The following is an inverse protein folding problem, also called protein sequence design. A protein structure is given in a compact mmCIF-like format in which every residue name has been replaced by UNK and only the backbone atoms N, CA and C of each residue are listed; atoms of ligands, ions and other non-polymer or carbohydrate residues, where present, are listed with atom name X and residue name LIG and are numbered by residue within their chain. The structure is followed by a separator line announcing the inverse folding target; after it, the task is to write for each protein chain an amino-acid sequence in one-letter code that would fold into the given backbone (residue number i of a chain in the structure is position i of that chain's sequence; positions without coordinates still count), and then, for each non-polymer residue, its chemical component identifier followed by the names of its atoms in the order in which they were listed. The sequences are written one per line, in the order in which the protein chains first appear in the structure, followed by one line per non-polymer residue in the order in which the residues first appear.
data_IF_777330690548
#
_entry.id   IF_777330690548
#
_cell.length_a   1.000
_cell.length_b   1.000
_cell.length_c   1.000
_cell.angle_alpha   90.00
_cell.angle_beta   90.00
_cell.angle_gamma   90.00
#
_symmetry.space_group_name_H-M   'P 1'
#
loop_
_entity.id
_entity.type
_entity.pdbx_description
1 polymer ?
#
# COMPACT_ATOMS: atom_id res chain seq x y z
N UNK A 1 2.26 32.41 -10.09
CA UNK A 1 3.23 31.71 -8.46
C UNK A 1 2.48 30.51 -7.98
N UNK A 2 3.78 29.96 -8.04
CA UNK A 2 3.03 28.05 -7.33
C UNK A 2 2.32 28.42 -5.99
N UNK A 3 1.27 28.05 -5.80
CA UNK A 3 0.31 28.05 -4.69
C UNK A 3 1.48 26.96 -3.52
N UNK A 4 1.46 27.29 -2.51
CA UNK A 4 2.29 26.74 -1.18
C UNK A 4 1.91 24.84 -1.39
N UNK A 5 0.69 24.70 -1.67
CA UNK A 5 -0.43 23.46 -1.87
C UNK A 5 0.80 22.40 -2.76
N UNK A 6 0.66 23.20 -3.73
CA UNK A 6 1.49 22.71 -5.16
C UNK A 6 2.58 21.96 -5.33
N UNK A 7 3.91 23.21 -4.09
CA UNK A 7 5.01 22.86 -3.79
C UNK A 7 5.25 21.39 -2.81
N UNK A 8 3.83 21.37 -2.06
CA UNK A 8 4.48 20.53 -0.89
C UNK A 8 3.74 19.31 -1.63
N UNK A 9 2.52 19.41 -2.25
CA UNK A 9 2.23 17.78 -3.42
C UNK A 9 3.02 17.23 -4.65
N UNK A 10 4.48 18.01 -4.66
CA UNK A 10 5.21 17.42 -5.63
C UNK A 10 6.67 17.62 -5.37
N UNK A 11 7.02 18.28 -3.88
CA UNK A 11 8.41 17.81 -3.54
C UNK A 11 8.32 16.27 -3.72
N UNK A 12 9.96 16.19 -3.58
CA UNK A 12 10.68 14.92 -3.23
C UNK A 12 10.39 14.24 -1.49
N UNK A 13 9.91 13.21 -1.08
CA UNK A 13 10.05 12.68 -0.11
C UNK A 13 10.83 11.65 0.07
N UNK A 14 12.11 11.59 1.58
CA UNK A 14 13.28 10.91 1.09
C UNK A 14 12.50 9.74 1.70
N UNK A 15 12.63 8.28 2.09
CA UNK A 15 12.31 6.98 2.93
C UNK A 15 12.00 7.51 4.38
N UNK A 16 12.92 8.04 4.86
CA UNK A 16 12.81 7.90 6.53
C UNK A 16 12.50 9.50 6.83
N UNK A 17 11.62 10.12 6.27
CA UNK A 17 10.76 11.55 6.33
C UNK A 17 9.54 10.99 6.45
N UNK A 18 9.07 12.01 7.17
CA UNK A 18 7.11 11.76 8.07
C UNK A 18 6.60 12.25 6.57
N UNK A 19 5.44 11.21 6.11
CA UNK A 19 4.77 11.58 4.48
C UNK A 19 3.35 12.38 5.48
N UNK A 20 2.59 13.71 4.82
CA UNK A 20 1.93 14.80 5.40
C UNK A 20 0.65 13.58 5.59
N UNK A 21 0.54 12.31 5.44
CA UNK A 21 -0.40 11.35 5.86
C UNK A 21 0.18 9.91 6.29
N UNK A 22 0.95 10.27 6.68
CA UNK A 22 1.90 9.18 8.09
C UNK A 22 0.90 8.85 9.08
N UNK A 23 0.40 10.19 9.67
CA UNK A 23 -0.98 9.82 10.36
C UNK A 23 -2.43 8.98 10.14
N UNK A 24 -2.00 8.76 8.87
CA UNK A 24 -3.52 8.01 8.59
C UNK A 24 -3.66 6.81 8.64
N UNK A 25 -4.16 5.66 9.34
CA UNK A 25 -4.41 4.16 9.57
C UNK A 25 -4.72 3.97 8.23
N UNK A 26 -4.05 3.47 7.20
CA UNK A 26 -4.74 2.85 6.25
C UNK A 26 -4.43 0.93 6.08
N UNK A 27 -4.22 0.41 7.30
CA UNK A 27 -4.10 -0.36 7.64
C UNK A 27 -2.55 -1.37 7.08
N UNK A 28 -2.46 -0.41 6.02
CA UNK A 28 -0.76 -0.70 5.18
C UNK A 28 0.04 -0.78 6.38
N UNK A 29 1.26 -1.81 6.46
CA UNK A 29 2.17 -1.33 7.03
C UNK A 29 3.36 -0.63 6.17
N UNK A 30 3.75 0.51 6.65
CA UNK A 30 4.99 1.46 6.05
C UNK A 30 5.90 1.05 5.62
N UNK A 31 6.38 0.09 5.75
CA UNK A 31 7.22 -0.87 4.85
C UNK A 31 6.93 -1.51 3.68
N UNK A 32 5.66 -2.26 3.42
CA UNK A 32 5.02 -1.95 2.56
C UNK A 32 5.08 -1.02 1.40
N UNK A 33 4.40 -0.23 1.95
CA UNK A 33 4.48 1.23 1.11
C UNK A 33 5.88 1.23 0.25
N UNK A 34 6.99 1.45 1.33
CA UNK A 34 7.91 1.98 0.70
C UNK A 34 8.82 0.53 -0.12
N UNK A 35 8.08 -0.74 -0.04
CA UNK A 35 8.72 -1.59 -0.92
C UNK A 35 7.80 -1.70 -2.19
N UNK A 36 6.82 -1.34 -1.98
CA UNK A 36 6.06 -1.06 -3.80
C UNK A 36 6.34 0.75 -4.31
N UNK A 37 6.83 1.35 -4.01
CA UNK A 37 7.68 2.13 -4.15
C UNK A 37 8.48 2.02 -4.88
N UNK A 38 9.83 1.31 -4.23
CA UNK A 38 10.43 0.54 -5.39
C UNK A 38 10.25 0.01 -6.39
N UNK A 39 9.24 -1.13 -6.34
CA UNK A 39 8.90 -2.01 -7.42
C UNK A 39 8.83 -1.35 -8.19
N UNK A 40 7.17 0.23 -8.30
CA UNK A 40 6.61 0.86 -9.15
C UNK A 40 8.01 1.61 -9.41
N UNK A 41 9.14 2.28 -9.18
CA UNK A 41 10.30 2.37 -9.44
C UNK A 41 10.79 1.67 -10.61
N UNK A 42 10.87 0.20 -10.22
CA UNK A 42 11.26 -0.67 -11.31
C UNK A 42 10.35 -0.58 -12.21
N UNK A 43 9.20 -0.24 -12.58
CA UNK A 43 8.02 -1.23 -13.30
C UNK A 43 7.34 -2.61 -12.78
N UNK A 44 7.68 -2.88 -11.31
CA UNK A 44 7.48 -4.38 -11.29
C UNK A 44 6.36 -4.10 -10.58
N UNK A 45 5.30 -4.95 -10.78
CA UNK A 45 4.06 -5.43 -10.46
C UNK A 45 3.78 -6.53 -8.97
N UNK A 46 3.33 -5.96 -8.48
CA UNK A 46 2.92 -6.78 -7.30
C UNK A 46 1.28 -7.47 -7.61
N UNK A 47 2.16 -9.37 -7.34
CA UNK A 47 0.65 -9.92 -7.82
C UNK A 47 -0.68 -9.49 -7.14
N UNK A 48 -1.72 -10.31 -7.48
CA UNK A 48 -3.07 -9.82 -7.10
C UNK A 48 -2.92 -11.42 -5.41
N UNK A 49 -3.06 -10.89 -4.19
CA UNK A 49 -3.30 -11.93 -3.28
C UNK A 49 -4.07 -12.80 -2.64
N UNK A 50 -4.93 -12.39 -3.86
CA UNK A 50 -5.97 -13.56 -3.78
C UNK A 50 -6.06 -14.82 -4.48
N UNK A 51 -5.10 -14.51 -5.54
CA UNK A 51 -4.71 -15.88 -6.49
C UNK A 51 -3.35 -16.61 -6.25
N UNK A 52 -2.52 -15.32 -5.69
CA UNK A 52 -1.04 -15.43 -5.88
C UNK A 52 -0.56 -15.60 -4.22
N UNK A 53 0.62 -15.90 -4.09
CA UNK A 53 1.15 -15.67 -2.68
C UNK A 53 0.64 -14.11 -1.96
N UNK A 54 0.27 -14.36 -0.57
CA UNK A 54 0.41 -13.42 0.01
C UNK A 54 1.30 -12.08 -0.18
N UNK A 55 1.01 -10.99 0.02
CA UNK A 55 2.12 -9.67 -0.44
C UNK A 55 2.48 -9.09 0.85
N UNK A 56 1.94 -9.64 2.14
CA UNK A 56 2.48 -9.00 3.80
C UNK A 56 2.14 -7.88 3.84
N UNK A 57 1.17 -7.25 3.23
CA UNK A 57 0.70 -5.79 3.37
C UNK A 57 -0.03 -5.16 4.62
N UNK A 58 -0.10 -6.27 5.67
CA UNK A 58 -0.57 -5.40 6.80
C UNK A 58 -2.25 -5.82 7.12
N UNK A 59 -2.86 -5.68 6.04
CA UNK A 59 -4.58 -5.62 5.98
C UNK A 59 -5.16 -6.79 6.59
N UNK A 60 -4.98 -7.35 6.30
CA UNK A 60 -5.64 -8.96 6.74
C UNK A 60 -5.46 -9.55 8.45
N UNK A 61 -4.58 -8.60 9.01
CA UNK A 61 -4.03 -8.68 10.35
C UNK A 61 -5.54 -8.37 11.40
N UNK A 62 -5.68 -9.42 12.26
CA UNK A 62 -6.83 -9.25 13.09
C UNK A 62 -8.09 -9.45 12.61
N UNK A 63 -9.23 -8.97 12.78
CA UNK A 63 -10.47 -9.12 12.62
C UNK A 63 -10.82 -9.18 10.65
N UNK A 64 -9.79 -8.45 9.82
CA UNK A 64 -9.91 -8.35 8.78
C UNK A 64 -9.56 -9.67 7.91
N UNK A 65 -10.45 -10.17 7.30
CA UNK A 65 -10.39 -11.63 6.37
C UNK A 65 -10.51 -11.25 5.19
N UNK A 66 -9.60 -11.46 3.90
CA UNK A 66 -10.22 -11.32 2.62
C UNK A 66 -11.38 -12.24 1.95
N UNK A 67 -11.98 -11.80 1.45
CA UNK A 67 -13.33 -13.00 0.85
C UNK A 67 -13.13 -12.55 -0.97
N UNK A 68 -13.02 -14.08 -1.16
CA UNK A 68 -12.62 -14.08 -3.06
C UNK A 68 -14.30 -15.22 -3.35
N UNK A 69 -14.74 -14.49 -3.72
CA UNK A 69 -16.15 -15.07 -4.34
C UNK A 69 -15.80 -15.93 -5.53
N UNK A 70 -15.02 -17.18 -5.17
CA UNK A 70 -15.10 -18.35 -6.72
C UNK A 70 -15.23 -19.62 -6.56
N UNK A 71 -16.40 -20.24 -5.95
CA UNK A 71 -16.77 -22.10 -6.17
C UNK A 71 -17.69 -21.51 -5.39
N UNK A 72 -18.86 -22.53 -5.75
CA UNK A 72 -19.77 -23.33 -5.39
C UNK A 72 -19.52 -23.36 -3.84
N UNK A 73 -20.44 -23.50 -2.44
CA UNK A 73 -20.41 -24.36 -1.61
C UNK A 73 -19.41 -24.75 -0.86
N UNK A 74 -19.16 -24.29 0.20
CA UNK A 74 -18.30 -25.47 1.33
C UNK A 74 -19.13 -24.27 2.99
N UNK A 75 -20.23 -23.84 3.11
CA UNK A 75 -20.35 -23.88 4.75
C UNK A 75 -21.57 -23.53 4.49
#
# INVERSE_FOLDING_TARGET
MSSTVEQEATRFFSREEPLPWDDIDSRLTKEFLLDEREKAERGELTPDCRWADCSLCGVCEGDIEMRVEDEVGAR
#
